data_IF_831870374378
#
_entry.id   IF_831870374378
#
_cell.length_a   1.000
_cell.length_b   1.000
_cell.length_c   1.000
_cell.angle_alpha   90.00
_cell.angle_beta   90.00
_cell.angle_gamma   90.00
#
_symmetry.space_group_name_H-M   'P 1'
#
loop_
_entity.id
_entity.type
_entity.pdbx_description
1 polymer ?
#
# COMPACT_ATOMS: atom_id res chain seq x y z
N UNK A 1 9.57 -9.48 -19.10
CA UNK A 1 8.49 -8.59 -18.05
C UNK A 1 9.15 -8.54 -16.57
N UNK A 2 9.43 -7.09 -15.82
CA UNK A 2 10.23 -6.88 -14.85
C UNK A 2 9.31 -7.42 -13.77
N UNK A 3 9.74 -8.47 -12.90
CA UNK A 3 9.20 -8.74 -11.12
C UNK A 3 9.24 -7.72 -10.59
N UNK A 4 8.58 -6.32 -10.31
CA UNK A 4 8.24 -5.52 -9.14
C UNK A 4 8.60 -6.40 -7.59
N UNK A 5 9.21 -6.18 -6.45
CA UNK A 5 9.34 -6.70 -5.47
C UNK A 5 8.46 -5.97 -4.56
N UNK A 6 7.77 -6.54 -3.53
CA UNK A 6 6.86 -6.20 -2.39
C UNK A 6 7.98 -4.93 -2.21
N UNK A 7 8.92 -4.95 -1.55
CA UNK A 7 9.44 -3.44 -1.33
C UNK A 7 9.45 -2.62 -1.85
N UNK A 8 9.40 -2.38 -3.22
CA UNK A 8 9.16 -1.44 -4.59
C UNK A 8 7.68 -0.91 -4.49
N UNK A 9 6.92 -1.68 -4.58
CA UNK A 9 5.50 -1.53 -4.23
C UNK A 9 5.45 -0.82 -2.45
N UNK A 10 5.47 -1.33 -1.65
CA UNK A 10 5.47 -0.65 -0.12
C UNK A 10 6.41 0.85 -0.05
N UNK A 11 7.19 0.95 -0.89
CA UNK A 11 8.14 2.56 -1.07
C UNK A 11 7.40 3.10 -2.48
N UNK A 12 6.53 3.04 -3.04
CA UNK A 12 5.82 3.36 -3.81
C UNK A 12 4.67 4.21 -3.44
N UNK A 13 3.54 3.11 -2.62
CA UNK A 13 2.48 3.39 -1.98
C UNK A 13 2.97 4.29 -0.73
N UNK A 14 3.77 4.34 0.15
CA UNK A 14 4.16 5.05 1.34
C UNK A 14 4.93 7.05 0.64
N UNK A 15 4.99 7.11 -0.45
CA UNK A 15 5.59 8.24 -1.41
C UNK A 15 3.86 8.33 -1.30
N UNK A 16 3.41 8.17 -2.37
CA UNK A 16 1.61 8.30 -2.86
C UNK A 16 1.19 8.74 -1.78
N UNK A 17 1.42 8.59 -0.64
CA UNK A 17 0.12 8.56 0.82
C UNK A 17 0.86 9.82 1.22
N UNK A 18 2.03 10.01 1.54
CA UNK A 18 2.76 11.21 1.93
C UNK A 18 2.27 12.30 0.62
N UNK A 19 2.08 12.34 -0.40
CA UNK A 19 1.90 12.84 -1.27
C UNK A 19 0.56 13.76 -1.17
N UNK A 20 -0.44 12.40 -0.96
CA UNK A 20 -1.71 12.84 -1.50
C UNK A 20 -2.22 13.09 0.22
N UNK A 21 -1.57 12.49 0.80
CA UNK A 21 -2.13 12.73 2.76
C UNK A 21 -1.37 13.12 3.46
N UNK A 22 -0.44 14.30 3.24
CA UNK A 22 0.48 14.86 3.65
C UNK A 22 0.31 15.10 5.74
N UNK A 23 -1.06 15.38 6.26
CA UNK A 23 -1.57 15.34 7.23
C UNK A 23 -1.86 14.04 7.91
N UNK A 24 -1.19 12.94 7.43
CA UNK A 24 -1.61 11.48 7.86
C UNK A 24 -0.04 11.05 7.55
N UNK A 25 0.10 10.94 9.34
CA UNK A 25 1.25 10.39 9.94
C UNK A 25 2.05 8.64 9.49
N UNK A 26 2.11 8.81 8.33
CA UNK A 26 2.90 7.32 7.54
C UNK A 26 4.13 7.31 8.33
N UNK A 27 4.19 6.16 9.49
CA UNK A 27 5.82 5.87 9.42
C UNK A 27 6.53 4.94 8.95
N UNK A 28 6.07 3.80 8.46
CA UNK A 28 6.54 3.13 7.47
C UNK A 28 5.04 2.30 6.78
N UNK A 29 5.37 1.51 5.49
CA UNK A 29 4.62 0.50 5.05
C UNK A 29 5.91 -0.14 4.58
N UNK A 30 5.93 -1.86 4.58
CA UNK A 30 6.20 -2.86 4.36
C UNK A 30 5.36 -4.08 3.67
N UNK A 31 6.15 -4.61 2.59
CA UNK A 31 5.25 -6.07 2.52
C UNK A 31 5.48 -7.27 3.47
N UNK A 32 4.66 -7.93 3.86
CA UNK A 32 5.44 -9.11 4.48
C UNK A 32 3.97 -10.31 4.13
N UNK A 33 4.58 -11.57 4.70
CA UNK A 33 3.45 -12.74 4.60
C UNK A 33 3.07 -13.29 5.76
N UNK A 34 1.86 -13.44 5.96
CA UNK A 34 0.86 -14.16 7.06
C UNK A 34 0.66 -15.55 6.75
N UNK A 35 -0.12 -16.21 7.74
CA UNK A 35 -0.35 -17.53 7.33
C UNK A 35 0.48 -18.59 7.11
N UNK A 36 1.24 -19.47 7.47
CA UNK A 36 2.17 -19.89 7.09
C UNK A 36 2.95 -19.72 6.13
N UNK A 37 2.99 -18.74 5.66
CA UNK A 37 3.53 -17.56 4.39
C UNK A 37 2.86 -17.61 3.51
N UNK A 38 1.72 -17.96 3.32
CA UNK A 38 0.85 -18.29 2.16
C UNK A 38 0.47 -17.42 1.75
N UNK A 39 0.00 -15.95 2.16
CA UNK A 39 -0.84 -14.94 2.33
C UNK A 39 0.26 -13.67 1.97
N UNK A 40 0.29 -12.83 1.14
CA UNK A 40 1.17 -10.98 1.06
C UNK A 40 0.08 -10.43 1.44
N UNK A 41 0.67 -9.54 2.38
CA UNK A 41 -0.31 -8.51 2.85
C UNK A 41 0.97 -7.08 2.58
N UNK A 42 0.35 -5.74 2.61
CA UNK A 42 0.73 -4.90 3.10
C UNK A 42 0.64 -4.48 4.48
N UNK A 43 1.67 -4.15 5.08
CA UNK A 43 1.61 -3.74 6.78
C UNK A 43 1.61 -1.92 6.67
N UNK A 44 0.85 -0.98 6.94
CA UNK A 44 1.42 0.53 7.32
C UNK A 44 1.65 0.61 8.90
N UNK A 45 2.53 1.33 9.22
CA UNK A 45 2.54 2.07 10.73
C UNK A 45 2.27 3.15 10.80
N UNK A 46 1.54 3.79 11.27
CA UNK A 46 1.05 5.09 11.30
C UNK A 46 0.33 5.89 13.22
N UNK A 47 0.44 7.29 13.01
CA UNK A 47 0.03 7.66 14.10
C UNK A 47 0.51 6.71 15.45
N UNK A 48 1.65 6.69 15.91
CA UNK A 48 2.42 6.90 16.99
C UNK A 48 2.15 4.88 17.18
N UNK A 49 2.94 4.18 16.24
CA UNK A 49 2.38 2.56 16.18
C UNK A 49 1.14 1.89 15.98
N UNK A 50 0.12 2.70 15.78
CA UNK A 50 -0.96 1.90 14.97
C UNK A 50 -0.80 1.56 13.84
N UNK A 51 -1.04 0.33 13.35
CA UNK A 51 -1.36 -0.45 12.28
C UNK A 51 -2.78 -0.61 11.17
N UNK A 52 -2.24 -0.59 10.05
CA UNK A 52 -3.48 -1.44 9.17
C UNK A 52 -2.45 -2.67 8.38
N UNK A 53 -3.53 -3.46 8.09
CA UNK A 53 -3.01 -4.80 7.48
C UNK A 53 -3.86 -5.20 6.48
N UNK A 54 -3.42 -5.23 5.14
CA UNK A 54 -4.27 -5.58 3.49
C UNK A 54 -3.72 -6.55 2.60
N UNK A 55 -4.42 -7.18 2.37
CA UNK A 55 -4.18 -8.15 0.75
C UNK A 55 -3.42 -7.54 0.08
N UNK A 56 -1.90 -8.08 -0.55
CA UNK A 56 -1.22 -7.70 -1.52
C UNK A 56 -2.55 -8.20 -3.01
N UNK A 57 -2.47 -7.26 -3.94
CA UNK A 57 -3.36 -7.33 -5.25
C UNK A 57 -3.02 -8.65 -5.71
N UNK A 58 -3.68 -9.89 -6.41
CA UNK A 58 -3.17 -10.83 -7.20
C UNK A 58 -2.25 -10.82 -7.84
N UNK A 59 -1.21 -11.47 -8.55
CA UNK A 59 -0.66 -11.55 -9.12
C UNK A 59 -0.82 -11.51 -10.67
N UNK A 60 -0.21 -10.72 -11.51
CA UNK A 60 -0.89 -11.08 -13.42
C UNK A 60 -1.14 -9.09 -13.75
N UNK A 61 -0.73 -8.40 -13.09
CA UNK A 61 -1.83 -7.01 -13.25
C UNK A 61 -0.40 -6.00 -13.51
N UNK A 62 -0.20 -4.93 -14.74
CA UNK A 62 0.60 -4.09 -14.87
C UNK A 62 1.15 -3.15 -13.59
N UNK A 63 1.99 -2.93 -13.35
CA UNK A 63 3.07 -2.17 -12.17
C UNK A 63 1.84 -1.30 -11.79
N UNK A 64 1.41 -0.42 -12.60
CA UNK A 64 0.59 0.69 -12.82
C UNK A 64 -0.77 0.74 -11.49
N UNK A 65 -1.79 -0.82 -12.22
CA UNK A 65 -2.69 -1.39 -11.65
C UNK A 65 -2.80 -1.78 -10.35
N UNK A 66 -1.43 -2.66 -9.81
CA UNK A 66 -1.09 -2.98 -8.68
C UNK A 66 -1.20 -1.63 -7.87
N UNK A 67 -0.24 -0.54 -8.40
CA UNK A 67 0.01 0.48 -7.58
C UNK A 67 -1.35 1.79 -6.92
N UNK A 68 -2.27 1.39 -7.77
CA UNK A 68 -3.18 1.98 -7.74
C UNK A 68 -4.19 1.09 -6.80
N UNK A 69 -4.20 -0.53 -7.07
CA UNK A 69 -4.78 -1.27 -6.49
C UNK A 69 -4.88 -0.82 -4.88
N UNK A 70 -3.11 -1.42 -5.08
CA UNK A 70 -2.69 -0.81 -3.30
C UNK A 70 -2.69 0.46 -2.67
N UNK A 71 -3.08 1.64 -3.36
CA UNK A 71 -3.57 3.07 -3.23
C UNK A 71 -4.92 3.06 -2.32
N UNK A 72 -5.79 2.77 -3.21
CA UNK A 72 -7.05 2.04 -3.12
C UNK A 72 -7.21 1.35 -1.89
N UNK A 73 -6.91 0.31 -1.93
CA UNK A 73 -6.91 -0.18 -0.51
C UNK A 73 -6.45 0.19 0.95
N UNK A 74 -5.51 1.04 0.62
CA UNK A 74 -4.83 1.80 1.86
C UNK A 74 -5.68 2.97 2.16
N UNK A 75 -6.08 3.81 1.36
CA UNK A 75 -7.42 4.70 1.53
C UNK A 75 -9.01 4.17 2.33
N UNK A 76 -9.13 2.83 1.92
CA UNK A 76 -10.26 2.48 2.35
C UNK A 76 -10.00 1.72 3.56
N UNK A 77 -9.14 1.17 3.81
CA UNK A 77 -8.39 0.67 5.19
C UNK A 77 -8.38 2.01 6.44
N UNK A 78 -7.83 3.22 5.80
CA UNK A 78 -7.25 4.41 6.97
C UNK A 78 -8.38 4.76 6.76
N UNK A 79 -9.55 5.15 6.25
CA UNK A 79 -10.82 5.75 5.86
C UNK A 79 -10.38 7.34 5.40
N UNK A 80 -9.65 7.10 3.99
CA UNK A 80 -8.93 8.35 3.49
C UNK A 80 -9.82 8.63 2.22
N UNK A 81 -10.46 9.66 2.17
CA UNK A 81 -10.36 9.99 0.49
C UNK A 81 -9.65 9.70 -0.66
N UNK A 82 -9.83 8.81 -0.96
CA UNK A 82 -8.65 8.71 -1.88
C UNK A 82 -8.82 10.43 -3.42
N UNK A 83 -7.47 10.65 -3.44
CA UNK A 83 -7.10 11.87 -4.63
C UNK A 83 -7.85 11.68 -6.10
N UNK A 84 -8.34 12.21 -6.29
CA UNK A 84 -9.51 11.95 -7.88
C UNK A 84 -8.31 12.02 -8.80
N UNK A 85 -8.57 10.89 -9.71
CA UNK A 85 -7.12 10.24 -10.73
C UNK A 85 -7.17 11.36 -11.55
N UNK A 86 -5.56 12.26 -12.15
CA UNK A 86 -5.59 13.40 -12.57
C UNK A 86 -5.66 12.64 -14.12
N UNK A 87 -6.78 13.49 -14.58
CA UNK A 87 -7.57 12.82 -16.22
C UNK A 87 -6.46 13.26 -17.14
#
# INVERSE_FOLDING_TARGET
MTTHSDAFFARKLMATLKEHHPAFPVETVKGSRIGAGSQRVIHITFNGGKFAQFPFPVKGTHTAAVSDALYMSACSMLQLTPAPEAT
#
